data_IF_311427473833
#
_entry.id   IF_311427473833
#
_cell.length_a   1.000
_cell.length_b   1.000
_cell.length_c   1.000
_cell.angle_alpha   90.00
_cell.angle_beta   90.00
_cell.angle_gamma   90.00
#
_symmetry.space_group_name_H-M   'P 1'
#
loop_
_entity.id
_entity.type
_entity.pdbx_description
1 polymer ?
#
# COMPACT_ATOMS: atom_id res chain seq x y z
N UNK A 1 -21.91 5.99 -20.15
CA UNK A 1 -20.53 5.43 -19.62
C UNK A 1 -19.27 6.15 -19.81
N UNK A 2 -18.73 7.27 -20.24
CA UNK A 2 -17.89 8.32 -20.33
C UNK A 2 -18.07 9.08 -19.00
N UNK A 3 -18.98 9.55 -19.02
CA UNK A 3 -19.02 10.63 -17.28
C UNK A 3 -18.47 9.51 -16.02
N UNK A 4 -19.22 8.13 -16.15
CA UNK A 4 -18.63 7.15 -14.81
C UNK A 4 -17.04 6.79 -14.53
N UNK A 5 -16.43 6.59 -16.29
CA UNK A 5 -14.97 6.23 -15.92
C UNK A 5 -14.15 7.58 -15.41
N UNK A 6 -14.90 8.92 -16.25
CA UNK A 6 -13.92 10.10 -16.20
C UNK A 6 -14.45 10.35 -14.70
N UNK A 7 -15.23 10.08 -13.75
CA UNK A 7 -14.73 10.25 -12.36
C UNK A 7 -15.01 9.55 -11.66
N UNK A 8 -14.63 8.31 -11.99
CA UNK A 8 -13.12 6.99 -11.77
C UNK A 8 -12.00 7.33 -11.58
N UNK A 9 -11.30 7.87 -12.91
CA UNK A 9 -10.24 8.40 -13.35
C UNK A 9 -9.62 9.48 -12.42
N UNK A 10 -11.20 10.59 -12.43
CA UNK A 10 -10.63 11.95 -11.43
C UNK A 10 -10.28 11.33 -9.72
N UNK A 11 -11.17 10.50 -9.25
CA UNK A 11 -11.25 9.83 -7.74
C UNK A 11 -9.51 9.05 -7.74
N UNK A 12 -9.76 8.48 -8.59
CA UNK A 12 -7.61 8.37 -8.52
C UNK A 12 -6.73 9.13 -8.51
N UNK A 13 -6.75 10.13 -9.34
CA UNK A 13 -6.06 11.27 -9.29
C UNK A 13 -5.90 11.52 -8.23
N UNK A 14 -7.12 11.76 -7.27
CA UNK A 14 -6.95 12.23 -6.36
C UNK A 14 -6.25 11.06 -5.07
N UNK A 15 -6.45 10.18 -5.46
CA UNK A 15 -6.18 8.70 -4.54
C UNK A 15 -4.19 8.89 -4.36
N UNK A 16 -3.70 8.99 -5.59
CA UNK A 16 -2.46 9.15 -5.80
C UNK A 16 -2.09 10.02 -5.19
N UNK A 17 -2.71 11.40 -4.92
CA UNK A 17 -2.24 12.97 -4.71
C UNK A 17 -2.37 12.25 -3.13
N UNK A 18 -3.17 11.91 -2.30
CA UNK A 18 -3.57 11.70 -1.37
C UNK A 18 -1.65 11.01 -0.80
N UNK A 19 -1.73 9.64 -1.33
CA UNK A 19 -0.61 9.19 -1.19
C UNK A 19 0.79 9.74 -1.42
N UNK A 20 0.99 11.04 -2.52
CA UNK A 20 2.24 11.07 -2.54
C UNK A 20 2.47 12.07 -0.98
N UNK A 21 1.26 12.87 -0.71
CA UNK A 21 1.24 13.67 0.49
C UNK A 21 2.17 12.46 2.26
N UNK A 22 1.33 11.51 2.11
CA UNK A 22 1.72 10.71 2.94
C UNK A 22 3.30 9.96 2.64
N UNK A 23 3.72 9.73 1.61
CA UNK A 23 5.12 9.68 1.45
C UNK A 23 5.85 10.65 1.72
N UNK A 24 5.57 12.15 1.63
CA UNK A 24 6.67 13.20 2.16
C UNK A 24 6.42 13.13 3.70
N UNK A 25 5.50 13.36 3.91
CA UNK A 25 5.54 12.74 5.79
C UNK A 25 5.59 11.57 6.23
N UNK A 26 6.05 10.79 5.76
CA UNK A 26 6.35 9.27 6.15
C UNK A 26 7.94 9.61 6.23
N UNK A 27 8.43 10.44 5.04
CA UNK A 27 9.79 10.64 5.20
C UNK A 27 10.57 11.80 5.59
N UNK A 28 9.81 12.64 5.91
CA UNK A 28 10.49 13.36 7.03
C UNK A 28 10.33 12.62 8.09
N UNK A 29 8.91 12.30 8.79
CA UNK A 29 8.72 11.07 10.22
C UNK A 29 10.05 10.32 10.43
N UNK A 30 10.16 9.43 9.34
CA UNK A 30 11.27 8.18 9.46
C UNK A 30 12.95 8.48 9.58
N UNK A 31 12.57 10.35 9.65
CA UNK A 31 14.20 10.41 10.10
C UNK A 31 14.21 10.38 11.60
N UNK A 32 13.88 10.55 12.22
CA UNK A 32 13.79 11.04 14.02
C UNK A 32 12.47 9.96 14.41
N UNK A 33 11.80 9.51 13.97
CA UNK A 33 10.82 8.73 14.52
C UNK A 33 11.27 6.77 13.97
N UNK A 34 10.57 5.79 14.73
CA UNK A 34 10.53 4.50 14.99
C UNK A 34 9.73 4.25 13.27
N UNK A 35 10.15 3.36 12.67
CA UNK A 35 8.65 3.11 11.13
C UNK A 35 7.75 2.16 12.14
N UNK A 36 7.97 1.74 13.53
CA UNK A 36 6.90 1.12 14.06
C UNK A 36 5.36 1.62 14.48
N UNK A 37 6.37 2.91 14.88
CA UNK A 37 5.00 4.31 15.11
C UNK A 37 4.12 4.88 14.00
N UNK A 38 5.17 4.88 13.39
CA UNK A 38 4.23 5.48 12.11
C UNK A 38 3.31 4.13 11.17
N UNK A 39 3.84 3.26 10.98
CA UNK A 39 2.72 2.10 10.58
C UNK A 39 1.69 1.45 11.60
N UNK A 40 1.97 2.05 12.89
CA UNK A 40 1.04 1.64 14.06
C UNK A 40 -0.39 2.20 13.86
N UNK A 41 0.23 3.93 13.47
CA UNK A 41 -1.17 5.03 13.29
C UNK A 41 -1.70 4.79 12.01
N UNK A 42 -0.91 3.97 11.27
CA UNK A 42 -1.61 3.97 9.62
C UNK A 42 -2.41 2.80 10.14
N UNK A 43 -2.30 2.26 11.07
CA UNK A 43 -3.28 0.61 11.06
C UNK A 43 -4.40 1.06 11.65
N UNK A 44 -4.15 1.57 12.68
CA UNK A 44 -5.25 2.48 13.08
C UNK A 44 -6.46 3.21 12.87
N UNK A 45 -6.22 3.95 11.45
CA UNK A 45 -6.97 4.92 10.95
C UNK A 45 -7.32 3.66 9.86
N UNK A 46 -7.34 2.44 9.25
CA UNK A 46 -7.19 1.73 8.63
C UNK A 46 -8.19 0.77 9.30
N UNK A 47 -8.10 0.97 10.29
CA UNK A 47 -9.06 0.54 11.31
C UNK A 47 -10.58 0.55 11.33
N UNK A 48 -10.35 2.87 11.27
CA UNK A 48 -11.99 3.03 11.63
C UNK A 48 -11.95 3.47 9.87
N UNK A 49 -11.35 3.18 9.46
CA UNK A 49 -11.55 3.12 7.95
C UNK A 49 -12.80 1.85 7.44
N UNK A 50 -12.52 0.74 8.28
CA UNK A 50 -13.11 -0.60 7.76
C UNK A 50 -14.57 -0.49 8.94
N UNK A 51 -14.12 0.49 9.88
CA UNK A 51 -15.41 0.43 10.59
C UNK A 51 -16.68 1.06 9.79
N UNK A 52 -16.18 2.50 9.51
CA UNK A 52 -16.76 3.35 8.91
C UNK A 52 -16.93 2.65 7.38
N UNK A 53 -16.88 1.82 6.75
CA UNK A 53 -16.99 1.41 5.56
C UNK A 53 -18.14 -0.08 6.18
N UNK A 54 -18.04 -0.82 7.16
CA UNK A 54 -19.21 -1.54 7.47
C UNK A 54 -20.80 -1.06 7.66
N UNK A 55 -20.13 0.05 8.73
CA UNK A 55 -21.51 1.23 9.20
C UNK A 55 -21.94 1.21 7.92
N UNK A 56 -21.08 1.74 6.82
CA UNK A 56 -22.14 2.72 5.73
C UNK A 56 -22.67 1.70 5.48
N UNK A 57 -21.96 0.27 4.85
CA UNK A 57 -22.68 -0.99 4.12
C UNK A 57 -23.80 -1.75 4.98
N UNK A 58 -24.01 -1.58 6.11
CA UNK A 58 -24.75 -2.16 7.15
C UNK A 58 -24.31 -3.77 6.83
N UNK A 59 -23.28 -3.98 6.97
CA UNK A 59 -22.49 -5.31 7.05
C UNK A 59 -21.73 -5.64 8.54
N UNK A 60 -23.07 -5.74 9.46
CA UNK A 60 -22.41 -6.25 11.08
C UNK A 60 -21.34 -7.21 10.95
N UNK A 61 -21.24 -8.48 9.79
CA UNK A 61 -20.61 -9.61 10.52
C UNK A 61 -19.08 -9.22 8.92
N UNK A 62 -18.53 -7.96 9.15
CA UNK A 62 -17.28 -7.65 8.27
C UNK A 62 -16.29 -8.30 9.26
N UNK A 63 -16.29 -8.80 10.07
CA UNK A 63 -15.39 -9.52 10.86
C UNK A 63 -15.39 -10.95 10.69
N UNK A 64 -16.29 -11.37 9.81
CA UNK A 64 -16.67 -12.96 9.19
C UNK A 64 -16.21 -13.14 8.21
N UNK A 65 -14.75 -13.89 7.55
CA UNK A 65 -13.93 -14.27 6.66
C UNK A 65 -14.59 -15.38 6.05
N UNK A 66 -14.66 -15.82 5.13
CA UNK A 66 -14.49 -17.52 4.81
C UNK A 66 -13.23 -18.26 4.61
N UNK A 67 -12.32 -17.35 4.93
CA UNK A 67 -11.00 -18.14 4.69
C UNK A 67 -10.25 -17.02 5.27
N UNK A 68 -10.25 -17.47 6.94
CA UNK A 68 -8.89 -16.79 8.01
C UNK A 68 -7.62 -16.53 7.55
N UNK A 69 -7.53 -17.79 6.96
CA UNK A 69 -5.62 -17.99 6.91
C UNK A 69 -5.03 -17.53 5.68
N UNK A 70 -5.96 -17.11 4.77
CA UNK A 70 -5.62 -16.50 3.64
C UNK A 70 -5.67 -14.79 3.96
N UNK A 71 -6.35 -14.40 4.95
CA UNK A 71 -6.69 -13.01 4.58
C UNK A 71 -5.80 -12.69 6.03
N UNK A 72 -5.30 -13.67 7.04
CA UNK A 72 -4.15 -13.38 7.66
C UNK A 72 -3.14 -13.43 6.99
N UNK A 73 -2.87 -14.50 5.86
CA UNK A 73 -1.41 -14.49 4.78
C UNK A 73 -1.39 -12.61 3.96
N UNK A 74 -2.54 -13.03 3.93
CA UNK A 74 -2.67 -11.24 3.01
C UNK A 74 -1.77 -10.05 3.68
N UNK A 75 -3.00 -10.20 5.05
CA UNK A 75 -2.32 -8.97 6.11
C UNK A 75 -1.30 -8.90 6.29
N UNK A 76 -0.14 -9.96 6.25
CA UNK A 76 0.99 -10.00 6.61
C UNK A 76 1.81 -9.86 5.53
N UNK A 77 1.61 -9.56 4.36
CA UNK A 77 2.07 -9.32 3.19
C UNK A 77 2.41 -7.93 2.88
N UNK A 78 0.87 -7.07 3.47
CA UNK A 78 0.73 -5.92 3.31
C UNK A 78 1.35 -5.25 4.46
N UNK A 79 1.78 -5.62 5.42
CA UNK A 79 2.64 -5.53 6.86
C UNK A 79 4.07 -4.99 6.34
N UNK A 80 4.84 -6.13 5.58
CA UNK A 80 6.00 -6.50 4.88
C UNK A 80 6.45 -5.31 3.96
N UNK A 81 5.61 -5.57 3.06
CA UNK A 81 5.46 -4.78 1.86
C UNK A 81 5.51 -3.08 2.64
N UNK A 82 4.76 -2.87 3.60
CA UNK A 82 4.07 -0.99 4.17
C UNK A 82 5.72 -1.14 4.99
N UNK A 83 6.27 -2.18 5.97
CA UNK A 83 7.50 -1.69 6.17
C UNK A 83 8.87 -1.73 5.43
N UNK A 84 9.34 -2.34 4.30
CA UNK A 84 10.26 -1.99 3.58
C UNK A 84 10.29 -1.62 2.85
N UNK A 85 8.84 -0.51 2.09
CA UNK A 85 9.00 0.27 1.52
C UNK A 85 9.15 1.78 2.17
N UNK A 86 8.06 1.62 2.89
CA UNK A 86 8.46 2.95 4.23
C UNK A 86 10.14 3.30 4.81
N UNK A 87 10.52 1.63 5.12
CA UNK A 87 12.02 1.73 5.35
C UNK A 87 12.69 2.06 4.90
N UNK A 88 12.67 2.13 3.37
CA UNK A 88 13.51 2.39 2.32
C UNK A 88 13.36 4.03 2.34
N UNK A 89 12.59 4.66 2.70
CA UNK A 89 13.04 6.18 2.77
C UNK A 89 13.76 6.79 3.49
N UNK A 90 14.06 6.12 4.27
CA UNK A 90 15.12 6.40 5.55
C UNK A 90 16.42 6.46 4.65
N UNK A 91 17.27 5.66 3.54
CA UNK A 91 17.81 5.56 2.92
C UNK A 91 17.94 5.53 1.79
N UNK A 92 16.96 6.08 1.32
CA UNK A 92 16.70 6.08 -0.37
C UNK A 92 16.12 7.89 -0.29
N UNK A 93 16.36 8.40 -1.85
CA UNK A 93 15.50 9.68 -1.91
C UNK A 93 13.97 8.98 -2.58
N UNK A 94 12.55 9.64 -2.02
CA UNK A 94 11.69 9.44 -2.88
C UNK A 94 11.57 8.82 -4.13
N UNK A 95 11.76 9.76 -5.49
CA UNK A 95 12.01 9.53 -6.58
C UNK A 95 12.97 8.08 -6.51
N UNK A 96 14.21 7.99 -6.06
CA UNK A 96 14.55 6.20 -5.88
C UNK A 96 13.96 5.65 -5.66
N UNK A 97 13.39 5.52 -4.55
CA UNK A 97 11.92 4.37 -3.99
C UNK A 97 11.10 4.42 -4.80
N UNK A 98 10.65 4.98 -5.29
CA UNK A 98 9.32 4.61 -6.11
C UNK A 98 10.19 4.35 -7.79
N UNK A 99 11.10 4.44 -8.09
CA UNK A 99 11.95 3.95 -9.31
C UNK A 99 11.97 2.40 -8.90
N UNK A 100 12.58 1.57 -8.04
CA UNK A 100 12.52 0.45 -7.98
C UNK A 100 10.91 -0.12 -7.50
N UNK A 101 10.21 0.81 -7.26
CA UNK A 101 8.91 0.34 -7.01
C UNK A 101 8.32 -0.05 -8.38
N UNK A 102 8.64 0.93 -9.00
CA UNK A 102 7.68 0.60 -10.28
C UNK A 102 7.54 -0.32 -11.29
N UNK A 103 8.82 -1.54 -10.64
CA UNK A 103 8.77 -2.81 -10.91
C UNK A 103 6.99 -3.52 -10.62
N UNK A 104 6.77 -3.15 -9.55
CA UNK A 104 5.25 -3.78 -9.13
C UNK A 104 4.33 -4.02 -9.93
N UNK A 105 3.69 -3.27 -11.53
CA UNK A 105 2.98 -4.01 -12.05
C UNK A 105 3.85 -4.74 -12.88
N UNK A 106 5.18 -5.02 -13.37
CA UNK A 106 5.71 -5.98 -13.86
C UNK A 106 5.52 -7.37 -13.09
N UNK A 107 5.70 -7.34 -11.78
CA UNK A 107 5.72 -8.55 -10.59
C UNK A 107 4.22 -8.61 -10.83
N UNK A 108 3.52 -8.08 -10.69
CA UNK A 108 2.53 -8.52 -10.42
C UNK A 108 2.02 -9.19 -11.79
N UNK A 109 1.82 -8.71 -13.47
CA UNK A 109 2.10 -9.53 -14.10
C UNK A 109 2.37 -10.91 -14.28
N UNK A 110 3.85 -10.94 -14.31
CA UNK A 110 4.22 -12.50 -14.24
C UNK A 110 3.72 -12.76 -12.96
N UNK A 111 3.57 -12.34 -11.63
CA UNK A 111 2.79 -13.58 -10.88
C UNK A 111 1.24 -13.97 -11.25
N UNK A 112 0.60 -13.03 -11.81
CA UNK A 112 -0.69 -13.42 -12.53
C UNK A 112 -0.37 -14.69 -13.33
N UNK A 113 0.65 -14.43 -14.00
CA UNK A 113 0.50 -15.32 -15.42
C UNK A 113 0.83 -16.63 -14.42
N UNK A 114 1.70 -17.00 -13.60
CA UNK A 114 2.50 -18.13 -13.14
C UNK A 114 1.25 -19.04 -11.83
N UNK A 115 0.72 -17.64 -11.15
CA UNK A 115 -0.36 -18.42 -9.73
C UNK A 115 -1.47 -18.24 -10.62
N UNK A 116 -2.46 -17.55 -11.22
CA UNK A 116 -3.69 -17.27 -11.07
C UNK A 116 -3.99 -17.86 -12.60
N UNK A 117 -2.59 -18.54 -13.41
CA UNK A 117 -2.88 -19.53 -14.66
C UNK A 117 -3.78 -18.43 -15.95
N UNK A 118 -3.41 -16.33 -15.47
CA UNK A 118 -3.94 -16.03 -16.73
C UNK A 118 -2.96 -15.80 -17.69
N UNK A 119 -3.85 -16.02 -19.02
CA UNK A 119 -3.09 -15.31 -20.40
C UNK A 119 -2.97 -14.40 -20.69
N UNK A 120 -2.00 -13.09 -20.29
CA UNK A 120 -1.23 -12.20 -20.58
C UNK A 120 -0.79 -11.59 -21.83
N UNK A 121 -1.55 -10.96 -22.70
CA UNK A 121 -1.42 -10.66 -24.33
C UNK A 121 -0.31 -9.96 -24.11
N UNK A 122 0.42 -10.55 -25.50
CA UNK A 122 2.02 -9.65 -25.63
C UNK A 122 1.46 -8.24 -25.71
N UNK A 123 0.56 -7.64 -26.52
CA UNK A 123 0.15 -6.01 -25.82
C UNK A 123 0.61 -5.65 -24.35
N UNK A 124 0.21 -6.44 -23.28
CA UNK A 124 -0.14 -6.02 -22.21
C UNK A 124 1.57 -5.98 -21.55
N UNK A 125 2.50 -6.82 -21.99
CA UNK A 125 3.69 -6.97 -22.22
C UNK A 125 4.64 -5.76 -22.32
N UNK A 126 4.04 -5.26 -23.68
CA UNK A 126 4.55 -4.26 -24.25
C UNK A 126 4.43 -2.70 -23.97
N UNK A 127 3.03 -2.66 -23.79
CA UNK A 127 2.53 -1.53 -22.26
C UNK A 127 3.41 -1.38 -21.11
N UNK A 128 3.16 -2.96 -20.48
CA UNK A 128 4.05 -2.37 -19.17
C UNK A 128 5.89 -2.07 -19.02
N UNK A 129 5.93 -2.70 -20.39
CA UNK A 129 7.75 -2.74 -20.53
C UNK A 129 7.80 -0.71 -21.09
N UNK A 130 7.04 -0.36 -21.94
CA UNK A 130 7.00 1.17 -22.55
C UNK A 130 6.85 1.81 -21.28
N UNK A 131 5.48 1.73 -20.29
CA UNK A 131 5.41 2.16 -19.14
C UNK A 131 6.10 2.77 -18.09
N UNK A 132 6.95 1.47 -17.93
CA UNK A 132 8.43 1.06 -17.11
C UNK A 132 9.92 1.58 -17.73
N UNK A 133 9.88 1.94 -19.16
CA UNK A 133 11.25 3.06 -19.92
C UNK A 133 10.63 4.88 -19.42
N UNK A 134 9.45 4.60 -19.77
CA UNK A 134 8.76 5.99 -19.16
C UNK A 134 9.28 6.37 -17.81
N UNK A 135 8.54 5.27 -17.19
CA UNK A 135 9.11 5.98 -15.16
C UNK A 135 10.69 6.11 -15.34
N UNK A 136 11.66 5.18 -16.02
CA UNK A 136 13.11 5.26 -15.79
C UNK A 136 13.20 6.76 -16.18
N UNK A 137 12.92 7.26 -17.68
CA UNK A 137 13.31 8.32 -18.03
C UNK A 137 13.06 9.22 -17.33
N UNK A 138 11.63 9.84 -16.50
CA UNK A 138 11.36 10.76 -15.23
C UNK A 138 12.24 10.61 -14.61
N UNK A 139 12.29 9.42 -13.68
CA UNK A 139 12.86 9.57 -12.83
C UNK A 139 14.77 9.52 -12.54
N UNK A 140 15.33 9.11 -13.87
CA UNK A 140 16.23 9.18 -13.68
C UNK A 140 17.37 8.82 -12.74
N UNK A 141 17.44 7.26 -12.52
CA UNK A 141 17.73 6.69 -11.80
C UNK A 141 19.10 7.22 -11.38
N UNK A 142 19.53 7.10 -10.43
CA UNK A 142 20.61 7.48 -10.22
C UNK A 142 21.59 6.07 -9.65
N UNK A 143 23.10 6.38 -9.60
CA UNK A 143 24.30 5.03 -9.07
C UNK A 143 23.21 4.84 -7.88
N UNK A 144 22.67 5.32 -6.94
CA UNK A 144 22.08 5.08 -5.53
C UNK A 144 21.31 3.75 -5.40
N UNK A 145 20.67 3.29 -6.69
CA UNK A 145 19.88 2.27 -7.33
C UNK A 145 20.83 0.59 -7.47
N UNK A 146 21.78 0.86 -7.47
CA UNK A 146 22.61 -0.02 -7.30
C UNK A 146 23.58 0.03 -5.77
N UNK A 147 23.02 0.60 -4.74
CA UNK A 147 23.22 0.60 -3.34
C UNK A 147 22.31 -0.71 -2.68
N UNK A 148 22.82 -1.39 -1.77
CA UNK A 148 21.82 -2.82 -1.47
C UNK A 148 21.06 -1.96 -0.90
N UNK A 149 20.81 -1.40 -0.04
CA UNK A 149 19.49 -0.79 0.48
C UNK A 149 18.20 -0.60 -0.59
N UNK A 150 18.64 -0.40 -1.91
CA UNK A 150 17.53 -0.62 -2.93
C UNK A 150 17.04 -2.22 -3.21
N UNK A 151 17.51 -2.92 -2.23
CA UNK A 151 16.72 -4.50 -1.88
C UNK A 151 15.68 -3.95 -1.42
N UNK A 152 15.21 -2.93 -0.60
CA UNK A 152 14.15 -2.83 0.45
C UNK A 152 12.75 -2.57 -0.33
N UNK A 153 12.59 -1.60 -1.25
CA UNK A 153 11.45 -1.00 -2.52
C UNK A 153 11.48 -2.25 -3.32
N UNK A 154 12.75 -3.07 -3.95
CA UNK A 154 12.38 -4.43 -4.22
C UNK A 154 12.02 -5.45 -3.89
N UNK A 155 11.92 -5.61 -2.37
CA UNK A 155 11.35 -6.75 -1.98
C UNK A 155 10.43 -5.90 -1.87
N UNK A 156 9.54 -4.91 -1.10
CA UNK A 156 8.02 -4.30 -0.91
C UNK A 156 7.58 -4.90 -2.42
N UNK A 157 8.59 -4.52 -3.56
CA UNK A 157 7.53 -4.39 -5.22
C UNK A 157 6.92 -5.91 -5.63
N UNK A 158 8.04 -6.92 -5.04
CA UNK A 158 7.32 -8.14 -5.18
C UNK A 158 6.45 -8.81 -4.03
N UNK A 159 6.54 -8.72 -2.63
CA UNK A 159 5.72 -8.62 -1.94
C UNK A 159 4.16 -7.93 -2.00
N UNK A 160 4.21 -6.62 -2.56
CA UNK A 160 3.10 -6.09 -2.97
C UNK A 160 2.42 -6.81 -4.45
N UNK A 161 3.12 -7.29 -4.97
CA UNK A 161 2.44 -8.12 -6.55
C UNK A 161 1.87 -9.62 -5.35
N UNK A 162 2.70 -10.21 -4.40
CA UNK A 162 1.78 -11.25 -3.99
C UNK A 162 0.72 -10.92 -3.04
N UNK A 163 0.77 -10.00 -2.66
CA UNK A 163 -0.20 -8.66 -1.73
C UNK A 163 -1.56 -8.79 -3.08
N UNK A 164 -1.41 -8.65 -3.98
CA UNK A 164 -2.16 -7.50 -4.92
C UNK A 164 -3.12 -9.49 -5.61
N UNK A 165 -2.01 -10.45 -6.19
CA UNK A 165 -2.37 -11.39 -6.45
C UNK A 165 -4.00 -12.51 -5.24
N UNK A 166 -3.34 -12.16 -3.91
CA UNK A 166 -3.81 -13.06 -2.78
C UNK A 166 -4.87 -12.10 -2.47
N UNK A 167 -5.11 -11.07 -2.90
CA UNK A 167 -6.56 -10.02 -2.47
C UNK A 167 -7.56 -10.16 -3.90
N UNK A 168 -6.66 -10.35 -4.97
CA UNK A 168 -7.76 -10.78 -5.82
C UNK A 168 -8.55 -12.11 -5.87
N UNK A 169 -7.68 -13.18 -4.99
CA UNK A 169 -8.34 -14.40 -4.67
C UNK A 169 -9.56 -14.34 -3.77
N UNK A 170 -9.04 -13.49 -2.80
CA UNK A 170 -10.02 -13.15 -1.54
C UNK A 170 -11.13 -12.60 -1.94
N UNK A 171 -10.90 -11.56 -2.90
CA UNK A 171 -12.10 -11.01 -3.09
C UNK A 171 -13.64 -11.64 -3.91
N UNK A 172 -13.22 -12.81 -4.56
CA UNK A 172 -14.31 -13.57 -4.90
C UNK A 172 -15.46 -14.12 -3.69
N UNK A 173 -15.00 -13.78 -2.61
CA UNK A 173 -16.04 -14.45 -1.31
C UNK A 173 -15.80 -12.91 0.26
N UNK A 174 -15.04 -12.64 -0.29
CA UNK A 174 -15.22 -11.48 1.21
C UNK A 174 -14.82 -10.04 0.43
N UNK A 175 -15.57 -9.59 1.56
CA UNK A 175 -15.97 -7.87 1.26
C UNK A 175 -14.82 -6.91 1.42
N UNK A 176 -14.64 -5.93 0.82
CA UNK A 176 -13.59 -4.74 1.21
C UNK A 176 -13.36 -4.57 2.46
N UNK A 177 -14.59 -4.10 3.27
CA UNK A 177 -14.35 -3.75 4.45
C UNK A 177 -13.39 -5.24 5.62
N UNK A 178 -14.42 -6.36 5.26
CA UNK A 178 -13.87 -7.23 5.55
C UNK A 178 -12.09 -7.75 5.71
N UNK A 179 -11.49 -7.09 4.39
CA UNK A 179 -10.34 -7.14 3.90
C UNK A 179 -9.29 -6.27 4.67
N UNK A 180 -10.01 -4.91 4.88
CA UNK A 180 -9.58 -3.58 5.44
C UNK A 180 -9.35 -4.14 7.07
N UNK A 181 -10.34 -4.94 7.59
CA UNK A 181 -10.42 -5.13 9.14
C UNK A 181 -9.15 -6.34 9.83
N UNK A 182 -9.49 -7.32 8.70
CA UNK A 182 -8.08 -8.15 8.75
C UNK A 182 -6.75 -7.54 9.05
N UNK A 183 -6.63 -6.11 7.56
CA UNK A 183 -4.77 -5.94 7.48
C UNK A 183 -5.28 -4.86 8.73
N UNK A 184 -5.59 -4.08 9.63
CA UNK A 184 -5.71 -3.12 10.50
C UNK A 184 -5.42 -3.94 11.96
N UNK A 185 -6.43 -5.19 12.08
CA UNK A 185 -5.97 -5.77 13.30
C UNK A 185 -4.51 -6.42 13.34
N UNK A 186 -3.89 -6.96 12.00
CA UNK A 186 -2.86 -8.00 11.96
C UNK A 186 -1.80 -6.84 11.96
N UNK A 187 -2.20 -5.43 11.59
CA UNK A 187 -1.27 -4.58 11.59
C UNK A 187 -0.87 -3.85 12.58
N UNK A 188 -1.66 -3.80 13.47
CA UNK A 188 -2.06 -3.20 14.83
C UNK A 188 -1.41 -4.11 15.77
N UNK A 189 -1.25 -5.40 15.81
CA UNK A 189 -0.40 -6.42 16.58
C UNK A 189 0.58 -6.60 16.31
N UNK A 190 1.00 -6.37 15.01
CA UNK A 190 2.77 -6.91 14.73
C UNK A 190 3.29 -5.07 14.85
N UNK A 191 2.86 -4.03 15.02
CA UNK A 191 3.57 -3.02 14.85
C UNK A 191 3.44 -2.13 16.68
N UNK A 192 1.70 -2.60 17.35
CA UNK A 192 2.45 -2.27 18.74
C UNK A 192 3.21 -3.48 19.45
N UNK A 193 3.85 -5.03 19.01
CA UNK A 193 5.00 -5.52 19.56
C UNK A 193 6.17 -4.70 19.14
N UNK A 194 6.14 -4.01 18.46
CA UNK A 194 7.47 -3.90 18.27
C UNK A 194 8.16 -2.34 18.32
N UNK A 195 6.95 -1.34 18.14
CA UNK A 195 6.55 -0.21 18.53
C UNK A 195 6.74 0.03 19.75
N UNK A 196 6.37 -1.09 20.98
CA UNK A 196 6.45 -0.93 22.62
C UNK A 196 8.62 -1.35 22.58
N UNK A 197 8.83 -1.72 21.85
CA UNK A 197 10.48 -1.97 22.13
C UNK A 197 11.23 -0.84 21.49
N UNK A 198 10.86 -0.28 20.42
CA UNK A 198 11.58 0.76 20.03
C UNK A 198 10.53 2.68 19.82
N UNK A 199 10.17 2.52 21.09
CA UNK A 199 9.38 3.92 21.04
C UNK A 199 9.96 5.50 20.66
N UNK A 200 9.69 6.31 20.33
CA UNK A 200 10.59 7.14 20.14
C UNK A 200 9.93 8.41 21.22
N UNK A 201 10.13 9.21 21.84
CA UNK A 201 9.22 10.44 22.24
C UNK A 201 8.39 11.15 21.08
N UNK A 202 7.49 11.50 21.05
CA UNK A 202 6.49 12.34 20.44
C UNK A 202 6.55 13.96 20.49
N UNK A 203 6.93 15.15 19.50
CA UNK A 203 6.88 16.22 19.77
C UNK A 203 6.34 16.65 18.87
N UNK A 204 5.62 18.34 19.70
CA UNK A 204 4.15 18.33 19.26
C UNK A 204 4.18 18.75 17.50
N UNK A 205 4.82 18.87 16.94
CA UNK A 205 4.95 19.35 15.47
C UNK A 205 4.99 18.05 15.32
N UNK A 206 5.61 17.20 15.72
CA UNK A 206 5.41 15.26 14.75
C UNK A 206 4.02 14.76 15.20
N UNK A 207 2.77 15.48 16.22
CA UNK A 207 1.40 14.76 16.42
C UNK A 207 0.84 15.16 15.43
N UNK A 208 1.24 16.28 14.61
CA UNK A 208 0.30 16.85 13.01
C UNK A 208 0.71 16.01 12.25
N UNK A 209 2.18 15.10 12.00
CA UNK A 209 2.13 14.67 11.30
C UNK A 209 1.98 13.36 10.97
N UNK A 210 1.81 12.77 12.63
CA UNK A 210 1.23 11.26 12.80
C UNK A 210 0.06 11.29 11.64
N UNK A 211 -0.60 12.26 12.83
CA UNK A 211 -2.34 12.54 12.48
C UNK A 211 -2.69 12.53 10.91
N UNK A 212 -1.44 13.03 10.41
CA UNK A 212 -1.58 13.32 8.67
C UNK A 212 -1.40 12.01 8.01
N UNK A 213 -0.76 11.32 8.50
CA UNK A 213 -0.34 9.66 8.19
C UNK A 213 -1.63 9.30 8.09
N UNK A 214 -2.47 8.59 9.06
CA UNK A 214 -3.35 8.34 8.74
C UNK A 214 -4.65 9.23 8.05
N UNK A 215 -4.99 10.57 8.20
CA UNK A 215 -5.58 10.60 7.23
C UNK A 215 -5.19 10.98 5.69
N UNK A 216 -4.14 10.81 5.49
CA UNK A 216 -3.89 10.63 4.16
C UNK A 216 -3.62 9.56 3.65
N UNK A 217 -2.87 8.57 4.37
CA UNK A 217 -3.45 7.06 4.06
C UNK A 217 -5.00 6.43 3.85
N UNK A 218 -5.68 6.67 5.13
CA UNK A 218 -7.90 6.78 4.58
C UNK A 218 -8.11 7.14 3.48
N UNK A 219 -7.43 8.53 3.27
CA UNK A 219 -8.40 9.80 2.32
C UNK A 219 -8.26 8.87 0.88
N UNK A 220 -6.81 8.69 0.98
CA UNK A 220 -6.05 7.43 -0.20
C UNK A 220 -7.11 6.32 -0.14
N UNK A 221 -6.74 5.67 0.29
CA UNK A 221 -7.28 3.99 0.05
C UNK A 221 -9.22 4.57 -0.37
N UNK A 222 -9.80 5.09 0.38
CA UNK A 222 -11.26 5.27 0.39
C UNK A 222 -11.47 5.25 -1.22
N UNK A 223 -10.95 6.86 -1.66
CA UNK A 223 -10.80 7.36 -3.03
C UNK A 223 -10.77 6.58 -3.80
N UNK A 224 -9.51 5.66 -3.84
CA UNK A 224 -9.08 4.58 -4.50
C UNK A 224 -10.33 3.30 -4.66
N UNK A 225 -11.25 2.85 -3.71
CA UNK A 225 -11.97 2.27 -3.84
C UNK A 225 -13.36 2.77 -4.19
N UNK A 226 -13.37 3.99 -4.17
CA UNK A 226 -14.09 4.93 -4.86
C UNK A 226 -13.73 4.83 -6.58
N UNK A 227 -13.13 4.73 -7.01
CA UNK A 227 -12.11 4.48 -8.87
C UNK A 227 -12.37 3.80 -9.09
N UNK A 228 -12.05 2.47 -8.40
CA UNK A 228 -12.24 1.05 -9.09
C UNK A 228 -13.77 0.74 -8.74
N UNK A 229 -14.77 1.62 -8.27
CA UNK A 229 -16.18 1.15 -8.61
C UNK A 229 -17.08 1.91 -9.51
N UNK A 230 -16.59 2.55 -10.37
CA UNK A 230 -16.62 3.28 -11.58
C UNK A 230 -16.02 2.78 -12.61
#
# INVERSE_FOLDING_TARGET
FKSKESIGILFGIFAYLSFSILDVIQKTLILHHSIFQLLLVKYFFVLFLALFESKRKNNLLFYKSKNIKLQIFRSLLSVIESGCFVLSFKYLSLANAHSVGSLAPVIVVALSAIILKEKVSAKTWIAIFIGFIGVLIILRPTSSIFDPKALLPLIAAFVLGLYQIITKKVSKYDKNETSLFYTSIIGIIVMSLLAFKFWTPIDGYSYAMFLGIGVFFSLGLYLQIIALSK
#
